data_IF_893845659208
#
_entry.id   IF_893845659208
#
_cell.length_a   1.000
_cell.length_b   1.000
_cell.length_c   1.000
_cell.angle_alpha   90.00
_cell.angle_beta   90.00
_cell.angle_gamma   90.00
#
_symmetry.space_group_name_H-M   'P 1'
#
loop_
_entity.id
_entity.type
_entity.pdbx_description
1 polymer ?
#
# COMPACT_ATOMS: atom_id res chain seq x y z
N UNK A 1 31.37 60.97 65.39
CA UNK A 1 30.87 60.57 64.19
C UNK A 1 29.46 59.60 64.34
N UNK A 2 28.98 60.38 63.54
CA UNK A 2 27.64 59.95 64.05
C UNK A 2 27.03 58.77 63.54
N UNK A 3 25.92 58.27 64.44
CA UNK A 3 25.13 57.15 63.81
C UNK A 3 23.83 57.16 63.55
N UNK A 4 23.59 57.09 62.10
CA UNK A 4 22.44 57.17 61.14
C UNK A 4 21.20 56.11 61.76
N UNK A 5 20.06 56.32 62.01
CA UNK A 5 19.21 55.10 62.24
C UNK A 5 18.43 55.42 60.72
N UNK A 6 18.38 54.23 60.27
CA UNK A 6 17.30 54.44 59.14
C UNK A 6 16.30 53.88 59.62
N UNK A 7 14.59 55.24 59.46
CA UNK A 7 13.46 54.78 59.37
C UNK A 7 13.36 54.17 58.18
N UNK A 8 12.91 52.77 58.08
CA UNK A 8 11.95 52.10 57.21
C UNK A 8 10.67 52.52 57.14
N UNK A 9 10.19 53.33 55.90
CA UNK A 9 8.67 53.86 56.48
C UNK A 9 7.58 52.89 55.96
N UNK A 10 6.60 52.16 56.47
CA UNK A 10 6.67 50.89 56.55
C UNK A 10 4.95 51.03 55.67
N UNK A 11 4.28 52.36 55.25
CA UNK A 11 3.60 52.82 54.78
C UNK A 11 3.67 52.39 52.77
N UNK A 12 5.01 52.19 52.47
CA UNK A 12 5.14 52.41 51.04
C UNK A 12 5.54 50.51 50.83
N UNK A 13 5.34 49.69 52.20
CA UNK A 13 5.94 48.47 51.40
C UNK A 13 4.24 47.65 51.54
N UNK A 14 3.86 48.28 52.12
CA UNK A 14 2.01 47.97 51.98
C UNK A 14 1.55 48.53 50.92
N UNK A 15 1.45 49.46 49.92
CA UNK A 15 0.98 49.86 48.80
C UNK A 15 1.51 48.73 47.24
N UNK A 16 3.06 48.24 47.14
CA UNK A 16 3.55 47.82 46.72
C UNK A 16 3.01 46.26 46.64
N UNK A 17 2.97 45.37 47.87
CA UNK A 17 2.42 44.42 47.68
C UNK A 17 1.22 44.02 47.85
N UNK A 18 0.17 45.19 47.44
CA UNK A 18 -0.67 45.21 47.42
C UNK A 18 -1.28 45.08 45.86
N UNK A 19 -0.08 46.00 45.04
CA UNK A 19 -0.15 46.20 43.23
C UNK A 19 0.41 44.41 43.00
N UNK A 20 1.25 44.09 43.79
CA UNK A 20 1.84 42.71 43.11
C UNK A 20 0.73 41.53 43.64
N UNK A 21 -0.04 41.56 44.47
CA UNK A 21 -1.50 40.57 44.59
C UNK A 21 -2.33 40.94 43.32
N UNK A 22 -2.94 41.61 43.24
CA UNK A 22 -3.89 42.12 42.23
C UNK A 22 -2.96 41.78 40.60
N UNK A 23 -1.88 41.97 40.18
CA UNK A 23 -1.33 41.67 39.16
C UNK A 23 -1.21 40.01 38.95
N UNK A 24 -0.82 39.75 40.55
CA UNK A 24 -1.04 37.78 40.16
C UNK A 24 -2.34 37.73 40.22
N UNK A 25 -3.36 37.92 40.53
CA UNK A 25 -4.63 37.79 40.78
C UNK A 25 -5.47 38.01 39.44
N UNK A 26 -4.93 38.99 38.09
CA UNK A 26 -5.11 38.85 36.83
C UNK A 26 -4.43 37.93 35.55
N UNK A 27 -2.88 37.38 35.88
CA UNK A 27 -2.71 36.39 35.22
C UNK A 27 -3.35 35.01 35.67
N UNK A 28 -3.55 35.07 37.05
CA UNK A 28 -4.58 33.16 37.40
C UNK A 28 -5.70 33.55 36.57
N UNK A 29 -6.75 35.10 36.00
CA UNK A 29 -8.04 34.25 35.61
C UNK A 29 -8.44 34.14 34.11
N UNK A 30 -6.68 34.18 33.50
CA UNK A 30 -6.85 33.49 32.02
C UNK A 30 -6.38 32.19 31.67
N UNK A 31 -6.44 31.60 32.14
CA UNK A 31 -5.79 30.26 32.05
C UNK A 31 -7.18 29.13 32.11
N UNK A 32 -8.52 29.60 32.56
CA UNK A 32 -9.68 29.11 32.30
C UNK A 32 -10.17 28.98 31.18
N UNK A 33 -9.09 28.81 29.99
CA UNK A 33 -9.70 28.34 28.52
C UNK A 33 -10.37 26.72 29.31
N UNK A 34 -11.74 27.13 28.67
CA UNK A 34 -12.33 25.82 29.12
C UNK A 34 -11.74 24.47 28.63
N UNK A 35 -10.89 23.81 29.56
CA UNK A 35 -10.28 22.61 29.49
C UNK A 35 -11.94 21.59 29.31
N UNK A 36 -12.62 21.65 28.21
CA UNK A 36 -13.45 20.55 27.76
C UNK A 36 -12.48 19.17 28.19
N UNK A 37 -13.20 18.40 29.73
CA UNK A 37 -12.51 17.25 30.04
C UNK A 37 -13.29 16.43 28.59
N UNK A 38 -12.33 15.57 28.31
CA UNK A 38 -12.85 14.54 27.50
C UNK A 38 -13.90 13.72 28.28
N UNK A 39 -14.71 14.10 28.19
CA UNK A 39 -15.71 13.06 28.68
C UNK A 39 -15.65 11.44 27.99
N UNK A 40 -14.90 10.45 28.17
CA UNK A 40 -14.76 9.07 27.73
C UNK A 40 -16.53 9.04 28.39
N UNK A 41 -17.59 8.66 27.15
CA UNK A 41 -18.89 8.09 27.90
C UNK A 41 -18.84 6.87 27.35
N UNK A 42 -18.90 5.46 28.04
CA UNK A 42 -19.30 3.89 27.06
C UNK A 42 -20.67 4.36 26.32
N UNK A 43 -20.36 4.34 25.57
CA UNK A 43 -21.75 4.52 24.32
C UNK A 43 -22.25 3.18 24.20
N UNK A 44 -23.01 2.13 24.95
CA UNK A 44 -23.52 0.81 24.40
C UNK A 44 -23.75 0.63 23.11
N UNK A 45 -23.24 0.16 21.90
CA UNK A 45 -23.28 -0.44 20.90
C UNK A 45 -24.86 -1.34 20.73
N UNK A 46 -25.49 -0.88 20.72
CA UNK A 46 -26.62 -2.10 20.11
C UNK A 46 -26.35 -2.17 18.49
N UNK A 47 -26.05 -3.21 18.15
CA UNK A 47 -26.43 -3.42 17.15
C UNK A 47 -27.67 -3.36 16.44
N UNK A 48 -28.09 -3.03 14.90
CA UNK A 48 -29.20 -2.80 14.52
C UNK A 48 -29.22 -3.87 13.50
N UNK A 49 -30.12 -4.81 14.01
CA UNK A 49 -30.70 -6.53 12.81
C UNK A 49 -29.99 -5.68 11.11
N UNK A 50 -29.08 -6.13 10.44
CA UNK A 50 -28.63 -6.10 9.28
C UNK A 50 -29.42 -6.92 8.12
N UNK A 51 -30.50 -6.19 7.85
CA UNK A 51 -31.26 -6.72 6.66
C UNK A 51 -30.52 -6.47 5.68
N UNK A 52 -29.74 -7.95 5.22
CA UNK A 52 -29.40 -7.82 3.41
C UNK A 52 -29.95 -6.94 2.82
N UNK A 53 -28.77 -6.28 2.06
CA UNK A 53 -29.28 -4.86 0.87
C UNK A 53 -28.87 -5.98 -0.64
N UNK A 54 -29.89 -6.41 -1.17
CA UNK A 54 -30.04 -6.64 -2.43
C UNK A 54 -29.27 -6.06 -3.59
N UNK A 55 -29.11 -5.89 -4.18
CA UNK A 55 -28.33 -5.07 -5.27
C UNK A 55 -28.95 -5.68 -6.51
N UNK A 56 -29.71 -4.77 -6.54
CA UNK A 56 -30.60 -4.63 -8.17
C UNK A 56 -29.47 -4.80 -9.58
N UNK A 57 -30.21 -6.00 -9.93
CA UNK A 57 -29.32 -6.09 -11.09
C UNK A 57 -30.02 -5.22 -12.56
N UNK A 58 -29.76 -4.38 -13.15
CA UNK A 58 -30.30 -2.78 -13.30
C UNK A 58 -29.23 -2.71 -14.30
N UNK A 59 -28.70 -3.70 -15.57
CA UNK A 59 -27.30 -3.28 -15.93
C UNK A 59 -28.07 -2.01 -17.41
N UNK A 60 -27.14 -1.21 -17.69
CA UNK A 60 -27.45 -0.14 -18.05
C UNK A 60 -28.37 -0.16 -20.00
N UNK A 61 -29.00 0.09 -20.35
CA UNK A 61 -29.80 -0.02 -22.13
C UNK A 61 -28.59 -0.19 -22.96
N UNK A 62 -28.41 -1.19 -23.65
CA UNK A 62 -27.48 -1.85 -24.66
C UNK A 62 -26.65 -2.79 -23.92
N UNK A 63 -26.52 -2.79 -22.94
CA UNK A 63 -25.59 -3.89 -22.37
C UNK A 63 -25.38 -5.01 -23.55
N UNK A 64 -24.15 -5.23 -23.70
CA UNK A 64 -24.05 -6.45 -25.33
C UNK A 64 -24.09 -7.76 -24.23
N UNK A 65 -23.77 -8.08 -22.45
CA UNK A 65 -23.47 -9.05 -22.02
C UNK A 65 -25.05 -9.62 -22.04
N UNK A 66 -25.28 -10.87 -22.12
CA UNK A 66 -26.47 -11.52 -21.47
C UNK A 66 -26.58 -11.63 -20.42
N UNK A 67 -27.53 -11.79 -19.55
CA UNK A 67 -27.83 -12.09 -17.57
C UNK A 67 -27.43 -13.55 -17.62
N UNK A 68 -26.58 -13.24 -16.52
CA UNK A 68 -26.00 -15.04 -16.01
C UNK A 68 -26.94 -15.83 -15.66
N UNK A 69 -26.85 -17.12 -16.64
CA UNK A 69 -27.84 -18.13 -15.99
C UNK A 69 -26.93 -18.85 -14.76
N UNK A 70 -26.16 -18.49 -13.90
CA UNK A 70 -25.64 -19.08 -12.39
C UNK A 70 -25.47 -18.07 -11.66
N UNK A 71 -25.07 -16.70 -11.61
CA UNK A 71 -26.01 -15.46 -10.64
C UNK A 71 -26.94 -14.88 -10.81
N UNK A 72 -27.65 -14.96 -9.76
CA UNK A 72 -28.95 -14.16 -10.11
C UNK A 72 -29.17 -13.03 -9.18
N UNK A 73 -28.17 -12.97 -8.04
CA UNK A 73 -28.39 -11.28 -7.77
C UNK A 73 -26.83 -11.58 -7.37
N UNK A 74 -27.17 -10.09 -6.34
CA UNK A 74 -25.83 -9.88 -5.39
C UNK A 74 -26.50 -9.85 -4.05
N UNK A 75 -25.85 -9.60 -2.56
CA UNK A 75 -26.10 -9.20 -1.94
C UNK A 75 -25.87 -8.89 -0.86
N UNK A 76 -25.43 -7.69 -0.24
CA UNK A 76 -24.56 -6.53 0.94
C UNK A 76 -25.08 -7.37 2.41
N UNK A 77 -24.55 -8.63 2.62
CA UNK A 77 -24.67 -8.94 4.52
C UNK A 77 -24.07 -8.40 5.37
N UNK A 78 -23.38 -7.26 5.37
CA UNK A 78 -22.41 -6.39 6.20
C UNK A 78 -21.92 -7.40 7.11
N UNK A 79 -21.74 -8.32 6.76
CA UNK A 79 -20.69 -9.20 7.35
C UNK A 79 -18.79 -9.05 7.24
N UNK A 80 -18.59 -8.58 7.55
CA UNK A 80 -17.29 -8.15 8.13
C UNK A 80 -16.11 -8.84 9.25
N UNK A 81 -14.80 -8.84 8.75
CA UNK A 81 -14.02 -9.01 10.05
C UNK A 81 -12.86 -8.03 9.42
N UNK A 82 -12.46 -7.01 10.65
CA UNK A 82 -11.11 -6.34 10.83
C UNK A 82 -10.00 -7.40 11.22
N UNK A 83 -8.51 -7.06 10.56
CA UNK A 83 -7.40 -7.98 11.47
C UNK A 83 -6.43 -7.04 11.99
N UNK A 84 -6.34 -5.62 11.25
CA UNK A 84 -4.85 -5.09 11.40
C UNK A 84 -5.44 -3.95 11.06
N UNK A 85 -4.77 -2.62 11.45
CA UNK A 85 -4.93 -1.30 11.12
C UNK A 85 -3.62 -0.81 9.85
N UNK A 86 -3.64 -1.64 9.20
CA UNK A 86 -2.55 -1.85 7.99
C UNK A 86 -3.23 -1.64 6.82
N UNK A 87 -2.31 -1.23 5.38
CA UNK A 87 -3.13 -0.89 4.58
C UNK A 87 -2.24 -2.18 3.42
N UNK A 88 -2.24 -2.32 2.33
CA UNK A 88 -1.67 -2.85 0.85
C UNK A 88 -0.92 -4.44 1.52
N UNK A 89 -2.25 -5.18 1.25
CA UNK A 89 -1.98 -6.77 1.37
C UNK A 89 -2.62 -7.26 0.37
N UNK A 90 -1.43 -7.81 -0.13
CA UNK A 90 -1.09 -8.61 -1.22
C UNK A 90 -1.26 -10.78 -0.70
N UNK A 91 -2.27 -11.63 -0.35
CA UNK A 91 -1.86 -12.90 0.21
C UNK A 91 -1.49 -13.38 -0.89
N UNK A 92 -0.76 -14.45 -0.91
CA UNK A 92 -0.15 -15.53 -1.57
C UNK A 92 -0.80 -16.85 -0.66
N UNK A 93 -1.54 -17.81 -1.08
CA UNK A 93 -1.72 -19.14 -0.71
C UNK A 93 -0.56 -20.11 -0.55
N UNK A 94 0.14 -20.43 0.26
CA UNK A 94 1.06 -21.72 0.14
C UNK A 94 1.20 -22.62 -0.01
N UNK A 95 2.22 -23.77 -0.01
CA UNK A 95 1.81 -25.52 0.44
C UNK A 95 1.64 -25.54 1.69
N UNK A 96 1.99 -24.86 2.33
CA UNK A 96 1.65 -25.51 4.09
C UNK A 96 0.14 -25.38 4.21
N UNK A 97 -0.60 -24.34 3.50
CA UNK A 97 -1.60 -24.27 3.81
C UNK A 97 -2.27 -22.88 4.45
N UNK A 98 -0.97 -22.26 4.60
CA UNK A 98 -1.00 -20.88 5.25
C UNK A 98 -1.15 -19.28 4.17
N UNK A 99 -1.21 -18.38 4.31
CA UNK A 99 -1.22 -17.67 3.90
C UNK A 99 -0.39 -16.34 3.75
N UNK A 100 0.80 -15.67 3.05
CA UNK A 100 1.70 -15.09 3.31
C UNK A 100 1.30 -13.93 2.63
N UNK A 101 1.82 -12.60 3.19
CA UNK A 101 1.99 -11.26 2.92
C UNK A 101 2.40 -10.50 3.05
N UNK A 102 3.16 -9.44 1.92
CA UNK A 102 3.52 -8.11 2.29
C UNK A 102 1.97 -7.10 3.18
N UNK A 103 2.76 -6.35 3.58
CA UNK A 103 1.92 -4.53 4.11
C UNK A 103 2.40 -3.44 4.38
N UNK A 104 2.06 -2.57 4.83
CA UNK A 104 2.25 -1.25 4.78
C UNK A 104 1.23 -0.19 5.32
N UNK A 105 1.82 0.88 5.71
CA UNK A 105 1.00 2.14 6.34
C UNK A 105 0.03 1.46 6.88
N UNK A 106 0.59 1.72 8.06
CA UNK A 106 -0.12 1.22 9.56
C UNK A 106 0.31 0.37 10.19
N UNK A 107 -0.77 -0.68 11.26
CA UNK A 107 0.19 -1.24 12.41
C UNK A 107 -0.47 -2.67 12.25
N UNK A 108 0.30 -3.54 12.43
CA UNK A 108 -0.21 -4.49 13.16
C UNK A 108 0.56 -4.99 14.93
N UNK A 109 -0.76 -4.74 15.69
CA UNK A 109 -0.10 -4.61 16.96
C UNK A 109 0.39 -3.31 17.41
N UNK A 110 1.73 -3.40 17.71
CA UNK A 110 2.37 -2.28 17.71
C UNK A 110 3.33 -2.02 16.69
N UNK A 111 4.01 -3.09 15.80
CA UNK A 111 4.41 -2.63 14.79
C UNK A 111 4.13 -1.79 13.66
N UNK A 112 4.42 -0.53 13.80
CA UNK A 112 4.15 0.29 12.24
C UNK A 112 5.00 0.06 10.92
N UNK A 113 4.56 0.29 10.22
CA UNK A 113 5.13 0.43 8.48
C UNK A 113 4.74 1.35 7.97
N UNK A 114 5.56 1.82 7.08
CA UNK A 114 5.54 3.16 6.21
C UNK A 114 6.35 2.70 4.70
N UNK A 115 5.82 2.99 3.97
CA UNK A 115 5.87 2.78 2.55
C UNK A 115 6.51 4.31 1.85
N UNK A 116 6.28 5.13 2.45
CA UNK A 116 6.52 6.74 1.78
C UNK A 116 7.99 7.77 2.41
N UNK A 117 8.70 6.52 2.67
CA UNK A 117 9.98 7.17 3.93
C UNK A 117 11.03 7.41 2.80
N UNK A 118 11.14 7.38 1.28
CA UNK A 118 12.00 7.51 0.40
C UNK A 118 13.02 6.52 0.97
N UNK A 119 14.52 6.97 1.09
CA UNK A 119 15.40 6.08 1.26
C UNK A 119 14.77 5.18 2.73
N UNK A 120 14.21 5.39 3.64
CA UNK A 120 13.72 4.89 4.80
C UNK A 120 12.57 4.24 4.32
N UNK A 121 11.87 3.80 3.01
CA UNK A 121 10.84 3.14 3.21
C UNK A 121 11.17 1.96 3.58
N UNK A 122 9.73 1.63 4.57
CA UNK A 122 9.87 0.12 4.70
C UNK A 122 8.56 -0.59 3.97
N UNK A 123 8.68 -2.02 4.31
CA UNK A 123 7.41 -3.21 3.75
C UNK A 123 7.51 -3.94 5.39
N UNK A 124 6.73 -4.47 5.19
CA UNK A 124 6.04 -5.83 6.72
C UNK A 124 5.90 -6.65 5.89
N UNK A 125 6.07 -7.92 6.62
CA UNK A 125 6.51 -9.33 6.26
C UNK A 125 4.88 -9.90 7.36
N UNK A 126 4.16 -10.94 6.91
CA UNK A 126 3.23 -11.71 7.50
C UNK A 126 2.59 -12.93 7.20
N UNK A 127 2.27 -13.74 8.28
CA UNK A 127 1.62 -15.06 8.27
C UNK A 127 0.12 -14.59 8.27
N UNK A 128 -0.47 -15.20 7.79
CA UNK A 128 -2.01 -15.41 7.65
C UNK A 128 -2.67 -16.65 8.07
N UNK A 129 -3.84 -16.76 8.89
CA UNK A 129 -4.01 -18.33 9.19
C UNK A 129 -5.49 -18.85 9.85
N UNK A 130 -6.01 -19.63 8.81
CA UNK A 130 -7.06 -19.84 8.90
C UNK A 130 -7.77 -20.12 7.97
N UNK A 131 -9.17 -20.67 7.41
CA UNK A 131 -9.97 -20.70 6.50
C UNK A 131 -11.01 -20.13 6.31
N UNK A 132 -11.85 -19.40 7.44
CA UNK A 132 -12.68 -18.62 7.56
C UNK A 132 -12.24 -16.97 7.28
N UNK A 133 -12.73 -16.59 6.41
CA UNK A 133 -12.59 -15.52 6.25
C UNK A 133 -13.09 -13.99 7.20
N UNK A 134 -13.76 -14.87 8.67
CA UNK A 134 -14.60 -13.86 9.37
C UNK A 134 -13.47 -14.42 11.19
N UNK A 135 -12.92 -15.45 10.89
CA UNK A 135 -11.91 -15.92 11.83
C UNK A 135 -10.30 -16.12 11.57
N UNK A 136 -9.81 -15.15 10.53
CA UNK A 136 -8.37 -15.51 10.46
C UNK A 136 -7.38 -15.32 11.70
N UNK A 137 -5.89 -15.28 11.50
CA UNK A 137 -5.38 -14.85 12.70
C UNK A 137 -3.97 -14.01 11.87
N UNK A 138 -3.57 -13.49 12.12
CA UNK A 138 -2.83 -12.62 11.34
C UNK A 138 -1.97 -12.32 12.68
N UNK A 139 -0.02 -12.93 11.92
CA UNK A 139 1.36 -12.71 12.87
C UNK A 139 1.99 -11.89 11.41
N UNK A 140 2.43 -10.88 12.03
CA UNK A 140 3.79 -9.95 11.65
C UNK A 140 4.68 -10.70 11.77
N UNK A 141 5.63 -11.08 10.39
CA UNK A 141 6.95 -11.94 10.62
C UNK A 141 8.25 -10.27 10.58
N UNK A 142 7.69 -9.36 10.71
CA UNK A 142 8.96 -8.06 10.65
C UNK A 142 8.42 -6.86 9.73
N UNK A 143 9.19 -5.99 9.85
CA UNK A 143 9.79 -4.88 9.19
C UNK A 143 10.99 -4.92 8.25
N UNK A 144 10.95 -4.48 6.88
CA UNK A 144 12.67 -4.53 6.11
C UNK A 144 12.52 -3.27 5.31
N UNK A 145 13.37 -2.81 5.53
CA UNK A 145 14.04 -1.82 4.55
C UNK A 145 13.89 -1.94 3.51
N UNK A 146 13.15 -1.08 2.56
CA UNK A 146 13.13 -1.33 1.14
C UNK A 146 13.40 0.49 0.60
N UNK A 147 14.56 0.90 0.47
CA UNK A 147 15.04 2.33 -0.21
C UNK A 147 13.83 2.39 -1.43
N UNK A 148 12.76 3.55 -1.36
CA UNK A 148 12.11 3.76 -2.12
C UNK A 148 12.81 4.33 -3.85
N UNK A 149 14.23 5.17 -2.86
CA UNK A 149 15.20 6.37 -3.86
C UNK A 149 15.14 5.26 -5.42
N UNK A 150 14.92 6.59 -6.66
CA UNK A 150 15.01 7.82 -6.84
C UNK A 150 13.44 8.23 -6.71
N UNK A 151 12.65 7.54 -5.93
CA UNK A 151 10.67 7.79 -5.86
C UNK A 151 10.85 8.68 -4.08
N UNK A 152 9.51 8.65 -3.73
CA UNK A 152 9.31 8.95 -2.73
C UNK A 152 8.57 7.78 -1.81
N UNK A 153 8.03 6.62 -2.56
CA UNK A 153 7.35 5.45 -2.02
C UNK A 153 7.88 4.30 -2.47
N UNK A 154 8.06 3.21 -2.01
CA UNK A 154 7.76 1.81 -2.13
C UNK A 154 6.74 0.76 -1.45
N UNK A 155 6.16 0.27 -2.18
CA UNK A 155 5.07 -0.13 -1.15
C UNK A 155 5.03 -1.95 -2.11
N UNK A 156 4.64 -2.79 -1.03
CA UNK A 156 3.98 -4.42 -1.47
C UNK A 156 3.11 -4.38 -2.34
N UNK A 157 3.20 -5.19 -3.41
CA UNK A 157 2.63 -5.86 -5.03
C UNK A 157 2.96 -7.43 -5.00
N UNK A 158 3.72 -7.38 -6.16
CA UNK A 158 3.78 -8.73 -6.43
C UNK A 158 4.44 -10.07 -5.53
N UNK A 159 3.38 -10.54 -4.87
CA UNK A 159 3.50 -11.10 -3.77
C UNK A 159 3.12 -13.12 -4.12
N UNK A 160 4.19 -14.18 -3.89
CA UNK A 160 3.97 -15.09 -4.31
C UNK A 160 5.01 -16.71 -3.24
N UNK A 161 4.06 -17.00 -2.97
CA UNK A 161 4.85 -18.19 -1.93
C UNK A 161 4.40 -19.56 -2.77
N UNK A 162 5.72 -20.34 -3.44
CA UNK A 162 5.81 -21.14 -4.03
C UNK A 162 6.78 -22.59 -3.61
N UNK A 163 6.40 -23.27 -3.04
CA UNK A 163 7.04 -24.65 -2.52
C UNK A 163 7.75 -24.40 -1.46
N UNK A 164 7.39 -23.57 -0.86
CA UNK A 164 8.00 -23.17 0.17
C UNK A 164 9.15 -21.93 0.53
N UNK A 165 9.00 -21.06 -1.20
CA UNK A 165 9.48 -19.88 -1.25
C UNK A 165 9.10 -18.86 -1.86
N UNK A 166 9.31 -17.65 -0.64
CA UNK A 166 8.93 -16.44 -0.98
C UNK A 166 9.42 -15.83 -1.85
N UNK A 167 8.60 -15.22 -3.12
CA UNK A 167 8.94 -14.24 -3.71
C UNK A 167 8.55 -12.85 -3.31
N UNK A 168 9.10 -11.81 -2.81
CA UNK A 168 8.45 -10.35 -2.37
C UNK A 168 8.73 -9.23 -3.48
N UNK A 169 7.93 -8.84 -4.13
CA UNK A 169 8.27 -8.04 -5.07
C UNK A 169 7.61 -6.44 -4.65
N UNK A 170 8.21 -5.53 -4.88
CA UNK A 170 7.42 -3.99 -4.49
C UNK A 170 7.11 -3.04 -5.84
N UNK A 171 6.48 -1.95 -6.01
CA UNK A 171 6.65 -1.02 -7.04
C UNK A 171 7.06 0.29 -5.84
N UNK A 172 7.90 1.01 -7.25
CA UNK A 172 7.37 2.53 -6.88
C UNK A 172 6.72 3.57 -6.71
N UNK A 173 6.31 4.38 -6.35
CA UNK A 173 5.63 5.03 -6.33
C UNK A 173 6.42 6.99 -6.59
N UNK A 174 5.69 8.55 -6.49
CA UNK A 174 6.44 9.18 -6.61
C UNK A 174 5.17 10.15 -7.00
N UNK A 175 5.22 11.40 -6.29
CA UNK A 175 4.57 12.60 -6.46
C UNK A 175 5.14 13.47 -7.94
N UNK A 176 3.92 14.34 -8.55
CA UNK A 176 4.54 15.32 -9.71
C UNK A 176 4.88 16.38 -9.40
N UNK A 177 6.27 16.97 -9.30
CA UNK A 177 6.26 18.21 -9.22
C UNK A 177 6.82 19.22 -10.17
N UNK A 178 6.24 18.75 -11.25
CA UNK A 178 6.62 19.62 -12.39
C UNK A 178 5.09 21.05 -12.46
N UNK A 179 4.40 20.88 -11.75
CA UNK A 179 3.39 21.82 -11.19
C UNK A 179 3.28 21.81 -10.02
N UNK A 180 2.73 22.60 -9.09
CA UNK A 180 2.88 23.05 -7.85
C UNK A 180 1.45 22.46 -7.37
N UNK A 181 0.41 22.62 -8.34
CA UNK A 181 -0.75 22.13 -8.11
C UNK A 181 -1.45 20.44 -7.93
N UNK A 182 -0.15 19.85 -8.36
CA UNK A 182 -0.20 18.42 -8.91
C UNK A 182 -0.18 17.51 -7.46
N UNK A 183 0.50 18.00 -6.82
CA UNK A 183 0.45 17.80 -5.39
C UNK A 183 -0.19 17.38 -4.44
N UNK A 184 -1.21 18.36 -4.38
CA UNK A 184 -2.58 18.52 -3.54
C UNK A 184 -3.57 18.02 -4.04
N UNK A 185 -3.72 17.92 -5.47
CA UNK A 185 -5.12 17.06 -6.36
C UNK A 185 -4.58 15.69 -6.50
N UNK A 186 -3.07 15.36 -6.53
CA UNK A 186 -3.10 14.04 -6.94
C UNK A 186 -2.00 13.51 -5.86
N UNK A 187 -2.44 12.29 -5.37
CA UNK A 187 -1.54 11.66 -4.36
C UNK A 187 -0.78 10.64 -5.47
N UNK A 188 0.36 10.67 -5.61
CA UNK A 188 1.56 9.48 -5.85
C UNK A 188 0.92 9.70 -7.32
N UNK A 189 1.38 10.42 -7.99
CA UNK A 189 0.85 10.86 -9.42
C UNK A 189 1.70 10.00 -10.72
N UNK A 190 3.08 9.91 -9.74
CA UNK A 190 3.69 9.17 -10.60
C UNK A 190 4.05 7.04 -10.56
N UNK A 191 3.78 6.70 -11.04
CA UNK A 191 3.88 5.13 -10.97
C UNK A 191 5.11 4.58 -11.69
N UNK A 192 6.35 3.95 -10.80
CA UNK A 192 7.40 3.65 -10.91
C UNK A 192 7.21 1.77 -11.69
N UNK A 193 8.73 1.65 -11.35
CA UNK A 193 8.91 0.40 -11.99
C UNK A 193 8.96 -0.59 -10.87
N UNK A 194 9.03 -1.81 -11.38
CA UNK A 194 8.73 -3.12 -10.54
C UNK A 194 11.12 -3.40 -10.40
N UNK A 195 11.17 -2.92 -8.93
CA UNK A 195 12.85 -2.98 -8.00
C UNK A 195 13.00 -4.63 -8.31
N UNK A 196 12.67 -5.54 -8.49
CA UNK A 196 12.41 -7.16 -8.35
C UNK A 196 12.50 -7.79 -7.32
N UNK A 197 12.92 -8.55 -6.43
CA UNK A 197 12.18 -9.63 -5.58
C UNK A 197 13.07 -9.94 -4.33
N UNK A 198 12.26 -9.75 -3.17
CA UNK A 198 13.78 -10.04 -2.45
C UNK A 198 12.94 -11.65 -2.31
N UNK A 199 13.72 -12.72 -1.40
CA UNK A 199 13.95 -14.23 -1.51
C UNK A 199 13.58 -14.48 -0.31
N UNK A 200 12.57 -15.19 0.65
CA UNK A 200 12.73 -16.27 1.22
C UNK A 200 12.70 -17.81 1.05
N UNK A 201 13.79 -18.54 1.42
CA UNK A 201 13.63 -19.87 1.36
C UNK A 201 12.84 -20.44 2.47
N UNK A 202 12.26 -19.99 3.40
CA UNK A 202 11.84 -20.73 5.09
C UNK A 202 10.30 -19.72 5.33
N UNK A 203 9.85 -19.44 4.12
CA UNK A 203 8.40 -18.69 5.30
C UNK A 203 8.39 -17.43 5.52
N UNK A 204 9.43 -16.55 4.77
CA UNK A 204 9.73 -15.11 5.43
C UNK A 204 10.41 -15.07 6.78
N UNK A 205 11.23 -16.30 7.65
CA UNK A 205 12.46 -16.20 8.38
C UNK A 205 13.09 -15.53 8.23
N UNK A 206 14.30 -16.00 7.21
CA UNK A 206 15.56 -15.66 6.58
C UNK A 206 14.94 -14.72 5.22
N UNK A 207 15.82 -13.60 4.63
CA UNK A 207 15.71 -13.28 3.02
C UNK A 207 16.75 -12.71 2.76
N UNK A 208 16.86 -13.43 1.34
CA UNK A 208 18.17 -12.68 0.23
C UNK A 208 17.00 -11.29 -0.08
N UNK A 209 18.17 -10.54 -0.38
CA UNK A 209 17.95 -8.82 -0.50
C UNK A 209 17.50 -8.93 -2.38
N UNK A 210 17.00 -8.56 -2.63
CA UNK A 210 16.82 -8.52 -4.13
C UNK A 210 18.37 -7.75 -5.04
N UNK A 211 18.47 -8.37 -5.82
CA UNK A 211 20.15 -7.96 -6.62
C UNK A 211 20.01 -6.42 -7.63
N UNK A 212 18.45 -6.05 -7.65
CA UNK A 212 17.68 -5.02 -8.70
C UNK A 212 17.31 -3.79 -7.45
N UNK A 213 17.36 -2.87 -8.07
CA UNK A 213 16.93 -1.66 -7.41
C UNK A 213 15.37 -0.84 -8.50
N UNK A 214 15.30 0.38 -7.35
CA UNK A 214 14.58 1.48 -8.34
C UNK A 214 15.18 2.25 -9.44
N UNK A 215 16.60 2.21 -9.35
CA UNK A 215 17.02 2.89 -10.32
C UNK A 215 17.82 1.63 -11.57
N UNK A 216 18.15 0.13 -11.42
CA UNK A 216 18.11 -0.86 -12.23
C UNK A 216 17.15 -1.71 -12.10
N UNK A 217 15.95 -1.65 -11.98
CA UNK A 217 14.65 -2.32 -12.32
C UNK A 217 14.62 -3.58 -12.87
N UNK A 218 13.74 -4.37 -12.64
CA UNK A 218 13.35 -5.63 -13.27
C UNK A 218 13.00 -5.66 -14.23
N UNK A 219 12.21 -4.79 -14.77
CA UNK A 219 11.92 -4.38 -15.83
C UNK A 219 12.61 -2.79 -16.49
N UNK A 220 12.56 -2.92 -17.57
CA UNK A 220 13.77 -1.77 -17.86
C UNK A 220 12.90 -0.66 -18.27
N UNK A 221 11.83 -0.26 -17.19
CA UNK A 221 11.14 1.12 -17.39
C UNK A 221 11.37 2.05 -16.48
N UNK A 222 11.03 3.02 -16.24
CA UNK A 222 10.88 4.23 -15.10
C UNK A 222 9.60 5.08 -15.09
N UNK A 223 9.21 5.55 -14.18
CA UNK A 223 7.80 6.75 -14.52
C UNK A 223 8.27 7.75 -14.20
N UNK A 224 9.61 7.65 -14.09
CA UNK A 224 10.58 9.19 -14.12
C UNK A 224 10.39 10.06 -15.51
N UNK A 225 10.64 11.59 -15.47
CA UNK A 225 10.98 12.32 -16.58
C UNK A 225 9.56 12.48 -17.00
N UNK A 226 8.43 11.95 -16.98
CA UNK A 226 7.10 12.32 -17.45
C UNK A 226 6.84 10.94 -18.47
N UNK A 227 7.81 9.60 -18.22
CA UNK A 227 7.81 8.15 -18.72
C UNK A 227 6.36 7.63 -17.84
N UNK A 228 5.76 6.53 -18.73
CA UNK A 228 4.80 5.62 -18.58
C UNK A 228 5.35 4.29 -17.80
N UNK A 229 4.82 3.51 -17.22
CA UNK A 229 5.11 2.06 -16.96
C UNK A 229 4.40 1.39 -17.40
N UNK A 230 4.79 -0.04 -18.27
CA UNK A 230 4.13 -1.19 -18.81
C UNK A 230 3.49 -2.08 -17.41
N UNK A 231 4.41 -2.90 -16.69
CA UNK A 231 4.42 -3.30 -15.60
C UNK A 231 4.10 -2.29 -14.20
N UNK A 232 3.25 -1.54 -14.42
CA UNK A 232 2.34 -1.07 -12.83
C UNK A 232 2.15 -2.13 -12.02
N UNK A 233 2.22 -1.76 -10.60
CA UNK A 233 1.56 -1.65 -9.51
C UNK A 233 1.38 -3.60 -9.70
N UNK A 234 2.80 -4.74 -10.46
CA UNK A 234 2.67 -5.90 -10.61
C UNK A 234 1.64 -6.88 -9.64
N UNK A 235 0.47 -7.21 -9.84
CA UNK A 235 0.03 -8.26 -9.55
C UNK A 235 0.83 -9.82 -9.65
N UNK A 236 0.81 -11.10 -8.99
CA UNK A 236 0.46 -12.41 -9.10
C UNK A 236 -0.74 -12.87 -9.44
N UNK A 237 -0.81 -13.60 -10.38
CA UNK A 237 -2.31 -13.93 -10.79
C UNK A 237 -2.66 -15.36 -10.28
N UNK A 238 -3.37 -15.40 -8.96
CA UNK A 238 -4.04 -16.28 -8.15
C UNK A 238 -4.46 -17.65 -9.00
N UNK A 239 -3.76 -18.62 -9.03
CA UNK A 239 -3.98 -19.81 -9.25
C UNK A 239 -4.40 -20.89 -8.47
N UNK A 240 -5.02 -20.14 -7.42
CA UNK A 240 -4.80 -21.02 -5.64
C UNK A 240 -3.99 -21.48 -5.07
N UNK A 241 -3.83 -22.70 -4.77
CA UNK A 241 -2.85 -23.13 -3.06
C UNK A 241 -1.92 -23.55 -3.99
N UNK A 242 -0.52 -22.73 -3.69
CA UNK A 242 0.71 -23.01 -4.57
C UNK A 242 0.68 -23.21 -5.92
N UNK A 243 0.03 -22.43 -6.46
CA UNK A 243 -0.07 -22.19 -8.11
C UNK A 243 -1.01 -23.52 -8.86
N UNK A 244 -1.58 -24.35 -7.96
CA UNK A 244 -1.96 -25.62 -8.17
C UNK A 244 -2.78 -25.60 -9.72
N UNK A 245 -3.66 -24.54 -9.87
CA UNK A 245 -4.40 -24.16 -11.05
C UNK A 245 -3.66 -23.62 -11.94
N UNK A 246 -2.46 -23.12 -12.25
CA UNK A 246 -1.52 -22.49 -13.25
C UNK A 246 -1.60 -23.49 -14.55
N UNK A 247 -1.64 -22.86 -15.47
CA UNK A 247 -2.12 -23.59 -16.88
C UNK A 247 -0.97 -24.35 -17.27
N UNK A 248 0.28 -24.14 -17.14
CA UNK A 248 1.25 -24.60 -17.56
C UNK A 248 2.67 -24.45 -16.06
N UNK A 249 2.19 -24.22 -15.28
CA UNK A 249 3.18 -24.13 -13.80
C UNK A 249 4.17 -22.40 -14.24
N UNK A 250 3.86 -21.70 -14.52
CA UNK A 250 4.36 -20.62 -14.77
C UNK A 250 3.43 -19.56 -13.60
N UNK A 251 4.06 -18.92 -12.93
CA UNK A 251 3.67 -17.44 -12.52
C UNK A 251 3.39 -16.28 -13.16
N UNK A 252 2.49 -16.04 -13.10
CA UNK A 252 1.51 -14.55 -14.15
C UNK A 252 1.61 -13.60 -13.06
N UNK A 253 2.28 -12.60 -13.76
CA UNK A 253 2.14 -11.35 -13.28
C UNK A 253 1.30 -10.44 -14.60
N UNK A 254 0.26 -9.90 -13.80
CA UNK A 254 -0.40 -8.70 -14.57
C UNK A 254 -0.18 -7.35 -13.75
N UNK A 255 0.85 -6.36 -14.73
CA UNK A 255 0.67 -4.85 -14.03
C UNK A 255 -0.40 -4.17 -14.59
N UNK A 256 -1.18 -3.18 -14.49
CA UNK A 256 -1.79 -1.89 -14.97
C UNK A 256 -1.00 -1.17 -15.16
N UNK A 257 -0.70 -0.45 -16.42
CA UNK A 257 0.57 0.48 -16.88
C UNK A 257 -0.46 1.41 -18.15
N UNK A 258 0.56 2.24 -18.70
CA UNK A 258 0.05 3.46 -19.87
C UNK A 258 0.63 2.96 -20.85
N UNK A 259 -0.03 3.33 -21.75
CA UNK A 259 0.82 3.52 -23.94
C UNK A 259 1.75 4.47 -23.53
N UNK A 260 2.51 4.25 -24.22
CA UNK A 260 3.40 5.83 -24.00
C UNK A 260 3.57 6.68 -25.10
N UNK A 261 2.49 6.88 -25.62
CA UNK A 261 1.83 7.98 -27.01
C UNK A 261 0.00 7.59 -26.94
N UNK A 262 -0.38 7.61 -25.46
CA UNK A 262 -1.50 8.29 -25.66
C UNK A 262 -1.43 9.62 -26.27
N UNK A 263 -2.76 9.34 -27.40
CA UNK A 263 -2.88 11.13 -28.07
C UNK A 263 -3.66 12.17 -26.90
N UNK A 264 -4.31 11.60 -25.48
CA UNK A 264 -4.71 12.93 -24.79
C UNK A 264 -4.75 12.10 -23.39
N UNK A 265 -3.03 12.15 -23.44
CA UNK A 265 -2.74 11.72 -21.68
C UNK A 265 -3.04 13.09 -20.63
N UNK A 266 -4.03 12.10 -19.58
CA UNK A 266 -4.78 12.29 -18.73
C UNK A 266 -3.43 12.79 -17.42
N UNK A 267 -3.25 13.70 -16.55
CA UNK A 267 -2.10 14.21 -15.43
C UNK A 267 -2.73 12.10 -14.51
N UNK A 268 -1.59 11.95 -14.12
CA UNK A 268 -1.99 11.08 -13.42
C UNK A 268 -2.11 9.82 -14.29
N UNK A 269 -1.78 9.94 -15.50
CA UNK A 269 -2.36 8.70 -16.06
C UNK A 269 -1.94 7.19 -16.01
N UNK A 270 -0.39 6.86 -15.46
CA UNK A 270 -0.02 6.12 -14.72
C UNK A 270 -0.10 6.50 -13.05
N UNK A 271 -0.83 6.34 -12.41
CA UNK A 271 -0.54 6.32 -10.69
C UNK A 271 -0.50 5.40 -10.51
N UNK A 272 -0.31 5.35 -9.09
CA UNK A 272 -0.92 3.73 -8.09
C UNK A 272 -1.81 3.32 -8.27
N UNK A 273 -2.93 4.44 -8.57
CA UNK A 273 -4.72 3.46 -8.48
C UNK A 273 -5.28 3.62 -10.15
N UNK A 274 -4.38 4.22 -11.62
CA UNK A 274 -4.62 4.28 -12.71
C UNK A 274 -3.52 3.51 -13.88
N UNK A 275 -3.90 3.23 -14.94
CA UNK A 275 -4.00 3.21 -16.24
C UNK A 275 -4.80 3.04 -17.00
N UNK A 276 -4.22 2.97 -18.07
CA UNK A 276 -5.25 3.14 -19.40
C UNK A 276 -4.55 1.52 -20.00
N UNK A 277 -4.24 0.87 -19.51
CA UNK A 277 -3.46 -0.38 -19.86
C UNK A 277 -3.34 -1.44 -19.28
N UNK A 278 -3.46 -2.95 -19.74
CA UNK A 278 -3.12 -4.09 -18.49
C UNK A 278 -2.21 -4.73 -19.73
N UNK A 279 -0.84 -4.97 -18.82
CA UNK A 279 0.00 -5.94 -19.59
C UNK A 279 0.29 -7.32 -18.61
N UNK A 280 0.79 -8.60 -19.25
CA UNK A 280 1.07 -9.29 -18.72
C UNK A 280 2.44 -10.16 -18.94
N UNK A 281 3.29 -10.67 -17.76
CA UNK A 281 4.01 -11.77 -17.77
C UNK A 281 4.15 -12.83 -17.32
N UNK A 282 4.74 -14.10 -17.69
CA UNK A 282 5.15 -14.95 -16.91
C UNK A 282 6.69 -15.76 -16.44
N UNK A 283 6.32 -16.45 -15.56
CA UNK A 283 8.21 -16.45 -15.27
C UNK A 283 8.15 -17.97 -14.47
N UNK A 284 8.73 -19.25 -14.60
CA UNK A 284 9.07 -20.22 -14.17
C UNK A 284 9.38 -19.53 -12.97
N UNK A 285 8.58 -19.96 -11.14
CA UNK A 285 9.41 -19.33 -10.34
C UNK A 285 9.88 -19.71 -9.72
N UNK A 286 11.27 -19.59 -9.76
CA UNK A 286 12.62 -20.14 -9.19
C UNK A 286 13.09 -18.67 -8.80
N UNK A 287 14.27 -19.23 -7.33
CA UNK A 287 15.60 -18.01 -7.12
C UNK A 287 16.04 -17.63 -8.31
N UNK A 288 16.38 -18.62 -9.22
CA UNK A 288 17.36 -18.09 -10.48
C UNK A 288 16.32 -17.23 -11.18
N UNK A 289 15.14 -17.49 -11.34
CA UNK A 289 14.91 -16.85 -12.47
C UNK A 289 13.99 -15.87 -12.52
N UNK A 290 13.45 -15.44 -11.03
CA UNK A 290 12.47 -14.16 -10.65
C UNK A 290 12.99 -12.94 -10.61
N UNK A 291 14.54 -12.74 -10.72
CA UNK A 291 15.02 -11.36 -11.02
C UNK A 291 15.95 -11.52 -12.30
N UNK A 292 15.60 -12.59 -12.81
CA UNK A 292 16.26 -12.28 -14.08
C UNK A 292 15.18 -11.69 -15.35
N UNK A 293 15.42 -10.86 -15.81
CA UNK A 293 14.45 -10.42 -17.34
C UNK A 293 14.50 -12.21 -18.48
N UNK A 294 15.42 -12.46 -18.27
CA UNK A 294 15.86 -12.88 -19.43
C UNK A 294 14.32 -14.72 -19.60
N UNK A 295 14.51 -14.95 -18.38
CA UNK A 295 13.71 -15.70 -17.80
C UNK A 295 12.15 -15.56 -17.87
N UNK A 296 11.67 -14.49 -17.91
CA UNK A 296 10.32 -14.02 -18.32
C UNK A 296 9.93 -14.30 -20.01
N UNK A 297 8.51 -14.10 -19.49
CA UNK A 297 7.49 -14.33 -21.44
C UNK A 297 6.67 -13.07 -21.00
N UNK A 298 6.65 -12.32 -22.20
CA UNK A 298 5.89 -11.07 -22.22
C UNK A 298 4.71 -11.70 -22.96
N UNK A 299 3.60 -11.14 -23.02
CA UNK A 299 2.12 -11.07 -23.75
C UNK A 299 2.06 -10.36 -25.16
N UNK A 300 2.39 -10.67 -25.96
CA UNK A 300 2.87 -10.34 -27.17
C UNK A 300 1.67 -9.78 -28.34
N UNK A 301 0.27 -9.60 -27.68
CA UNK A 301 -0.80 -10.11 -28.36
C UNK A 301 -1.08 -11.18 -28.77
N UNK A 302 -1.97 -11.14 -29.86
CA UNK A 302 -2.46 -12.96 -29.96
C UNK A 302 -2.43 -13.16 -31.87
N UNK A 303 -2.09 -14.31 -31.95
CA UNK A 303 -1.94 -14.46 -33.38
C UNK A 303 -3.85 -14.49 -34.11
N UNK A 304 -3.70 -14.46 -35.49
CA UNK A 304 -4.63 -14.63 -36.41
C UNK A 304 -5.68 -15.39 -35.77
N UNK A 305 -5.62 -16.42 -35.56
CA UNK A 305 -6.32 -17.48 -35.02
C UNK A 305 -6.45 -17.78 -33.67
N UNK A 306 -6.23 -16.45 -32.77
CA UNK A 306 -6.87 -15.94 -31.53
C UNK A 306 -5.67 -17.15 -30.05
N UNK A 307 -4.80 -17.44 -30.62
CA UNK A 307 -4.03 -18.14 -29.60
C UNK A 307 -2.59 -16.60 -29.59
N UNK A 308 -2.33 -17.08 -28.02
CA UNK A 308 -1.46 -15.97 -27.54
C UNK A 308 0.01 -16.46 -27.45
N UNK A 309 0.29 -14.70 -27.98
CA UNK A 309 1.96 -14.47 -28.67
C UNK A 309 2.71 -14.28 -27.23
N UNK A 310 3.79 -15.14 -26.91
CA UNK A 310 4.43 -14.99 -25.97
C UNK A 310 6.02 -15.07 -26.43
N UNK A 311 6.61 -13.31 -26.34
CA UNK A 311 8.01 -12.93 -26.42
C UNK A 311 8.78 -12.86 -25.00
N UNK A 312 10.16 -13.19 -25.37
CA UNK A 312 11.00 -12.93 -24.87
C UNK A 312 12.00 -11.88 -24.41
N UNK A 313 11.20 -10.87 -25.11
CA UNK A 313 11.50 -9.34 -25.53
C UNK A 313 10.45 -8.66 -24.65
N UNK A 314 10.92 -7.42 -23.42
CA UNK A 314 10.10 -6.74 -23.00
C UNK A 314 9.93 -6.06 -23.87
N UNK A 315 10.30 -5.28 -24.87
CA UNK A 315 10.12 -4.48 -26.26
C UNK A 315 8.92 -4.91 -26.58
N UNK A 316 8.57 -6.14 -26.46
CA UNK A 316 7.50 -6.33 -27.58
C UNK A 316 6.00 -7.09 -26.59
N UNK A 317 6.11 -6.55 -25.17
CA UNK A 317 4.75 -6.81 -24.55
C UNK A 317 3.78 -5.55 -25.30
N UNK A 318 2.63 -6.35 -24.98
CA UNK A 318 1.24 -5.81 -25.75
C UNK A 318 0.13 -5.84 -24.62
N UNK A 319 -0.34 -4.85 -24.27
CA UNK A 319 -1.93 -4.98 -23.61
C UNK A 319 -2.89 -5.78 -24.21
#
# INVERSE_FOLDING_TARGET
>A
MKKDRIIINFKKVSLTIISLIFLGILFFSTNTGCYQQLKQNVVPYNPEDWVPQIWKSEPPEGCPFEPSNEIKGIAFTGRYAAYTDADTWYPSWADDGNMYSGWTDGEIGKESCHSSGGAEARTGNAKITGDDPLNLVIHSLGTQLGSALPYGGRYPSANLVHNGIWYYGTYCIDFDFTQPEYRDEYSWAICGPVPGFRISMDYGKSWIPSPLSPENPLFPESGKSGHQVKMGTPHFVDFGRNLEYSPDGKAYLVGHGALDNDPSPRVAGNSWIAGDAVYLARVTPTPQNINDIRAYEFFAGFTPNSQPVWSKNFSDIKP
#
